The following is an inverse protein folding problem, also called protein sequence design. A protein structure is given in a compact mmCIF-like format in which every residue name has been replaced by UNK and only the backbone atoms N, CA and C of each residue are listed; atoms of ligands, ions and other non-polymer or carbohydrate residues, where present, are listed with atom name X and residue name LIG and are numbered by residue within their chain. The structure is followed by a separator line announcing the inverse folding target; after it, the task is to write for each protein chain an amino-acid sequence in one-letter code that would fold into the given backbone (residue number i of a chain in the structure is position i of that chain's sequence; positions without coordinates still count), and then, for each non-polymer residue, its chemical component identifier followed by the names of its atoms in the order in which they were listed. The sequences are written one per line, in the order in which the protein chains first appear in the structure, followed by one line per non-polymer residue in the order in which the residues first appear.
data_IF_256943520781
#
_entry.id   IF_256943520781
#
_cell.length_a   1.000
_cell.length_b   1.000
_cell.length_c   1.000
_cell.angle_alpha   90.00
_cell.angle_beta   90.00
_cell.angle_gamma   90.00
#
_symmetry.space_group_name_H-M   'P 1'
#
loop_
_entity.id
_entity.type
_entity.pdbx_description
1 polymer ?
#
# COMPACT_ATOMS: atom_id res chain seq x y z
N UNK A 1 -24.53 -50.88 10.77
CA UNK A 1 -24.65 -49.43 10.82
C UNK A 1 -23.01 -49.37 11.55
N UNK A 2 -22.76 -49.36 10.39
CA UNK A 2 -20.82 -49.87 11.44
C UNK A 2 -20.08 -48.56 11.07
N UNK A 3 -19.61 -47.56 12.36
CA UNK A 3 -18.39 -46.82 12.67
C UNK A 3 -17.38 -47.57 12.76
N UNK A 4 -16.42 -47.71 11.44
CA UNK A 4 -15.03 -48.17 11.89
C UNK A 4 -14.31 -46.54 12.86
N UNK A 5 -14.51 -47.21 13.88
CA UNK A 5 -13.69 -46.04 14.98
C UNK A 5 -12.39 -46.14 14.54
N UNK A 6 -11.44 -45.56 14.44
CA UNK A 6 -10.60 -44.39 13.79
C UNK A 6 -9.41 -45.36 15.20
N UNK A 7 -8.33 -46.20 14.74
CA UNK A 7 -7.38 -46.52 15.69
C UNK A 7 -6.84 -45.47 16.32
N UNK A 8 -6.32 -45.82 17.68
CA UNK A 8 -5.89 -44.89 18.66
C UNK A 8 -4.36 -44.55 18.11
N UNK A 9 -3.72 -45.66 17.38
CA UNK A 9 -2.35 -44.93 16.67
C UNK A 9 -2.45 -44.28 15.56
N UNK A 10 -3.63 -44.65 14.48
CA UNK A 10 -3.63 -43.59 13.98
C UNK A 10 -3.67 -42.17 14.29
N UNK A 11 -4.73 -41.87 14.93
CA UNK A 11 -4.96 -40.95 15.51
C UNK A 11 -3.72 -40.23 16.55
N UNK A 12 -3.07 -41.05 17.13
CA UNK A 12 -1.96 -40.36 17.35
C UNK A 12 -0.80 -40.25 15.98
N UNK A 13 -1.14 -40.56 15.47
CA UNK A 13 0.01 -39.99 13.87
C UNK A 13 -0.48 -38.78 13.06
N UNK A 14 -1.64 -38.65 12.87
CA UNK A 14 -2.08 -37.79 12.34
C UNK A 14 -1.80 -35.84 13.30
N UNK A 15 -2.29 -36.36 14.72
CA UNK A 15 -1.92 -35.74 15.50
C UNK A 15 -0.14 -34.71 15.25
N UNK A 16 0.78 -35.93 15.41
CA UNK A 16 1.78 -35.68 15.37
C UNK A 16 2.19 -34.76 13.79
N UNK A 17 1.67 -35.01 12.77
CA UNK A 17 1.80 -34.31 11.39
C UNK A 17 0.82 -33.01 11.69
N UNK A 18 -0.04 -32.93 12.06
CA UNK A 18 -0.83 -32.13 12.09
C UNK A 18 -0.14 -30.68 12.82
N UNK A 19 0.80 -31.50 14.02
CA UNK A 19 1.74 -30.64 15.21
C UNK A 19 2.89 -29.76 14.22
N UNK A 20 3.34 -30.73 13.16
CA UNK A 20 4.54 -30.37 12.53
C UNK A 20 4.07 -29.56 11.72
N UNK A 21 3.10 -29.44 10.95
CA UNK A 21 2.58 -29.11 9.81
C UNK A 21 2.22 -27.58 10.42
N UNK A 22 1.54 -27.65 11.33
CA UNK A 22 0.91 -26.43 11.82
C UNK A 22 2.80 -25.50 12.29
N UNK A 23 3.30 -25.47 12.65
CA UNK A 23 3.92 -24.37 12.75
C UNK A 23 5.07 -24.17 11.43
N UNK A 24 4.88 -24.99 10.40
CA UNK A 24 5.94 -24.28 9.24
C UNK A 24 4.72 -23.51 8.27
N UNK A 25 3.42 -23.70 8.57
CA UNK A 25 2.56 -22.55 8.48
C UNK A 25 2.40 -21.75 8.65
N UNK A 26 2.61 -21.38 10.14
CA UNK A 26 2.51 -20.06 10.77
C UNK A 26 4.13 -19.09 10.68
N UNK A 27 4.93 -20.03 10.11
CA UNK A 27 5.96 -19.02 9.69
C UNK A 27 6.05 -18.46 8.18
N UNK A 28 5.72 -19.39 7.23
CA UNK A 28 5.26 -19.09 5.92
C UNK A 28 3.77 -17.92 5.98
N UNK A 29 3.20 -18.09 6.76
CA UNK A 29 1.74 -16.75 7.01
C UNK A 29 2.36 -15.26 7.49
N UNK A 30 3.36 -15.46 8.34
CA UNK A 30 3.88 -14.06 8.89
C UNK A 30 4.18 -13.20 7.58
N UNK A 31 4.94 -14.41 6.86
CA UNK A 31 5.66 -13.88 5.33
C UNK A 31 4.95 -13.15 4.69
N UNK A 32 3.96 -13.90 4.06
CA UNK A 32 2.74 -13.50 3.38
C UNK A 32 2.27 -12.77 3.56
N UNK A 33 1.55 -12.46 5.09
CA UNK A 33 0.75 -11.45 5.09
C UNK A 33 1.64 -9.79 5.28
N UNK A 34 2.76 -10.35 5.24
CA UNK A 34 3.68 -8.59 4.73
C UNK A 34 3.76 -8.75 3.76
N UNK A 35 4.05 -9.34 2.62
CA UNK A 35 3.77 -9.27 0.91
C UNK A 35 2.11 -8.86 0.68
N UNK A 36 1.55 -9.08 1.28
CA UNK A 36 -0.34 -8.75 0.70
C UNK A 36 -0.29 -7.46 0.90
N UNK A 37 0.44 -7.04 2.25
CA UNK A 37 0.16 -5.43 2.53
C UNK A 37 0.85 -4.68 1.69
N UNK A 38 2.47 -4.92 1.66
CA UNK A 38 2.99 -4.15 0.37
C UNK A 38 2.41 -4.07 -0.54
N UNK A 39 1.68 -5.73 -1.30
CA UNK A 39 0.94 -5.44 -2.78
C UNK A 39 -0.28 -4.26 -2.45
N UNK A 40 -0.82 -4.32 -1.54
CA UNK A 40 -2.12 -3.49 -1.28
C UNK A 40 -1.41 -1.55 -1.16
N UNK A 41 -0.02 -1.68 -0.80
CA UNK A 41 0.80 -0.42 -1.03
C UNK A 41 0.75 -0.28 -2.30
N UNK A 42 1.56 -0.82 -2.97
CA UNK A 42 1.40 -1.02 -4.15
C UNK A 42 0.35 -0.68 -5.34
N UNK A 43 -0.45 -1.66 -5.23
CA UNK A 43 -1.93 -1.19 -5.95
C UNK A 43 -2.12 0.33 -5.72
N UNK A 44 -2.44 0.55 -4.15
CA UNK A 44 -2.59 1.95 -4.34
C UNK A 44 -1.93 3.25 -4.80
N UNK A 45 -0.59 3.28 -4.50
CA UNK A 45 0.59 4.01 -5.64
C UNK A 45 0.23 3.88 -6.65
N UNK A 46 0.12 2.69 -7.49
CA UNK A 46 -0.75 2.84 -8.29
C UNK A 46 -1.91 3.21 -9.36
N UNK A 47 -2.64 2.66 -8.22
CA UNK A 47 -3.73 3.84 -8.36
C UNK A 47 -3.87 5.45 -8.58
N UNK A 48 -3.32 5.59 -7.52
CA UNK A 48 -2.36 7.11 -7.09
C UNK A 48 -2.39 7.50 -8.64
N UNK A 49 -1.31 7.05 -9.04
CA UNK A 49 -0.67 7.41 -10.53
C UNK A 49 -1.24 7.12 -11.95
N UNK A 50 -2.18 5.73 -11.97
CA UNK A 50 -3.41 5.94 -13.06
C UNK A 50 -4.61 6.47 -13.02
N UNK A 51 -5.33 6.95 -11.98
CA UNK A 51 -6.58 7.27 -11.71
C UNK A 51 -7.03 8.54 -10.84
N UNK A 52 -6.29 8.41 -9.56
CA UNK A 52 -6.77 9.51 -8.81
C UNK A 52 -5.58 11.03 -9.33
N UNK A 53 -5.00 10.24 -9.36
CA UNK A 53 -3.44 11.82 -10.13
C UNK A 53 -4.04 12.21 -10.92
N UNK A 54 -4.56 11.06 -12.36
CA UNK A 54 -5.12 12.19 -13.22
C UNK A 54 -6.60 12.56 -12.72
N UNK A 55 -6.84 12.26 -12.27
CA UNK A 55 -8.59 13.56 -11.55
C UNK A 55 -8.39 14.50 -11.44
N UNK A 56 -6.97 14.52 -10.14
CA UNK A 56 -6.42 15.65 -9.35
C UNK A 56 -6.11 16.61 -10.20
N UNK A 57 -5.42 16.16 -11.48
CA UNK A 57 -4.56 17.16 -12.47
C UNK A 57 -5.69 17.89 -13.63
N UNK A 58 -6.81 17.18 -13.88
CA UNK A 58 -7.41 17.74 -14.47
C UNK A 58 -8.44 18.64 -13.70
N UNK A 59 -8.83 18.53 -12.33
CA UNK A 59 -9.32 19.60 -11.73
C UNK A 59 -9.04 20.37 -11.58
N UNK A 60 -7.49 20.74 -11.78
CA UNK A 60 -6.54 21.84 -11.43
C UNK A 60 -6.40 22.41 -12.20
N UNK A 61 -6.44 21.47 -13.27
CA UNK A 61 -6.28 22.45 -14.89
C UNK A 61 -7.56 23.16 -15.16
N UNK A 62 -8.61 22.46 -14.78
CA UNK A 62 -10.13 23.01 -15.19
C UNK A 62 -10.45 24.47 -14.41
N UNK A 63 -9.85 24.07 -12.96
CA UNK A 63 -10.00 25.40 -12.06
C UNK A 63 -8.56 26.54 -11.95
N UNK A 64 -7.96 26.58 -12.76
CA UNK A 64 -6.91 27.38 -13.30
C UNK A 64 -5.93 27.54 -12.37
N UNK A 65 -5.41 26.44 -12.18
CA UNK A 65 -4.27 26.18 -11.14
C UNK A 65 -3.35 24.90 -11.95
N UNK A 66 -2.81 25.20 -13.31
CA UNK A 66 -1.99 24.59 -14.16
C UNK A 66 -1.47 23.24 -13.86
N UNK A 67 -2.30 22.48 -13.41
CA UNK A 67 -1.86 21.06 -12.85
C UNK A 67 -1.16 21.43 -11.63
N UNK A 68 -1.05 21.74 -11.02
CA UNK A 68 -0.72 22.19 -9.60
C UNK A 68 -2.06 21.16 -8.66
N UNK A 69 -1.21 20.11 -8.00
CA UNK A 69 -1.98 19.47 -7.07
C UNK A 69 -2.05 19.75 -5.68
N UNK A 70 -1.25 20.57 -4.98
CA UNK A 70 -1.00 21.02 -3.81
C UNK A 70 -2.22 21.96 -3.38
N UNK A 71 -2.52 22.59 -4.42
CA UNK A 71 -3.82 23.55 -3.82
C UNK A 71 -5.21 22.77 -3.40
N UNK A 72 -4.93 21.59 -3.93
CA UNK A 72 -6.79 20.32 -3.27
C UNK A 72 -6.14 20.05 -1.59
N UNK A 73 -5.10 20.10 -1.13
CA UNK A 73 -4.73 19.88 0.11
C UNK A 73 -5.48 18.62 0.49
N UNK A 74 -6.71 18.34 0.88
CA UNK A 74 -7.59 17.08 1.39
C UNK A 74 -7.70 16.47 0.25
N UNK A 75 -7.47 14.33 0.02
CA UNK A 75 -8.40 13.79 -0.75
C UNK A 75 -9.25 12.83 -0.30
N UNK A 76 -9.27 12.74 1.04
CA UNK A 76 -10.04 12.15 1.87
C UNK A 76 -12.16 11.66 1.47
N UNK A 77 -11.97 12.98 0.51
CA UNK A 77 -13.45 12.53 -0.28
C UNK A 77 -13.33 11.79 -1.48
N UNK A 78 -12.01 11.52 -2.15
CA UNK A 78 -11.93 11.17 -3.34
C UNK A 78 -11.59 9.96 -3.87
N UNK A 79 -11.02 9.25 -2.69
CA UNK A 79 -10.06 8.19 -2.57
C UNK A 79 -10.16 7.20 -0.90
N UNK A 80 -10.37 6.11 -1.13
CA UNK A 80 -10.54 5.27 0.05
C UNK A 80 -8.90 4.70 0.41
N UNK A 81 -8.49 5.27 1.86
CA UNK A 81 -7.48 4.76 2.12
C UNK A 81 -7.38 3.46 2.63
N UNK A 82 -6.44 2.73 2.15
CA UNK A 82 -6.17 1.04 3.00
C UNK A 82 -5.57 1.60 4.65
N UNK A 83 -6.48 0.53 5.54
CA UNK A 83 -5.50 0.23 6.59
C UNK A 83 -3.99 0.51 6.69
N UNK A 84 -3.10 0.29 5.69
CA UNK A 84 -1.89 -0.05 5.63
C UNK A 84 -1.31 1.62 5.92
N UNK A 85 -1.85 2.54 5.55
CA UNK A 85 -1.50 3.94 5.80
C UNK A 85 -2.13 4.51 7.13
N UNK A 86 -0.85 5.12 7.22
CA UNK A 86 -1.15 6.24 8.87
C UNK A 86 -1.94 7.80 8.58
N UNK A 87 -3.18 7.66 8.77
CA UNK A 87 -3.85 8.83 8.96
C UNK A 87 -5.17 8.50 8.09
N UNK A 88 -6.51 9.62 8.53
CA UNK A 88 -7.35 9.42 7.99
C UNK A 88 -7.31 10.50 6.67
N UNK A 89 -6.25 10.73 5.98
CA UNK A 89 -6.41 11.51 5.23
C UNK A 89 -4.67 11.25 4.12
N UNK A 90 -4.97 12.20 2.90
CA UNK A 90 -3.73 12.59 2.57
C UNK A 90 -3.49 14.09 2.40
N UNK A 91 -2.78 14.57 3.05
CA UNK A 91 -2.35 15.81 2.49
C UNK A 91 -1.03 16.47 1.45
N UNK A 92 -1.70 16.75 0.40
CA UNK A 92 -1.11 16.89 -0.94
C UNK A 92 -0.79 18.40 -1.19
N UNK A 93 -0.54 19.34 -0.21
CA UNK A 93 0.14 20.73 0.27
C UNK A 93 1.66 20.43 0.18
N UNK A 94 2.17 19.80 0.48
CA UNK A 94 3.94 19.64 0.10
C UNK A 94 4.06 18.74 -1.37
N UNK A 95 3.16 18.73 -2.21
CA UNK A 95 2.91 18.02 -3.45
C UNK A 95 3.34 19.72 -4.40
N UNK A 96 4.29 20.22 -4.05
CA UNK A 96 4.19 21.80 -5.16
C UNK A 96 5.28 21.55 -5.57
N UNK A 97 6.45 20.30 -5.82
CA UNK A 97 7.91 20.67 -6.37
C UNK A 97 7.72 19.74 -7.60
N UNK A 98 7.96 20.26 -8.99
CA UNK A 98 8.05 19.52 -10.28
C UNK A 98 9.29 18.54 -10.65
N UNK A 99 10.16 19.15 -9.56
CA UNK A 99 11.58 18.63 -9.96
C UNK A 99 11.92 17.58 -8.47
N UNK A 100 11.54 18.25 -7.62
CA UNK A 100 11.93 17.15 -6.39
C UNK A 100 10.63 15.99 -5.53
N UNK A 101 10.87 14.83 -5.17
CA UNK A 101 9.75 14.41 -4.14
C UNK A 101 9.51 14.63 -3.26
N UNK A 102 8.09 14.86 -2.69
CA UNK A 102 7.71 15.22 -1.11
C UNK A 102 7.63 14.29 -0.62
N UNK A 103 7.16 14.05 0.94
CA UNK A 103 6.49 12.98 1.48
C UNK A 103 5.07 13.63 1.91
N UNK A 104 4.26 12.61 1.26
CA UNK A 104 2.48 12.93 1.81
C UNK A 104 2.13 12.32 3.04
N UNK A 105 2.55 10.53 2.85
CA UNK A 105 2.06 9.57 3.64
C UNK A 105 3.26 8.46 3.89
N UNK A 106 3.09 8.07 4.78
CA UNK A 106 3.61 7.23 6.00
C UNK A 106 2.34 5.80 5.51
N UNK A 107 3.00 4.44 6.11
CA UNK A 107 2.21 3.48 6.42
C UNK A 107 2.22 3.15 7.76
N UNK A 108 1.31 2.70 8.13
CA UNK A 108 0.76 2.04 9.49
C UNK A 108 1.89 0.72 9.89
N UNK A 109 3.20 1.03 10.43
CA UNK A 109 3.66 -0.15 11.14
C UNK A 109 3.06 -1.24 11.66
N UNK A 110 2.04 -0.72 12.50
CA UNK A 110 1.24 -1.75 13.76
C UNK A 110 0.73 -2.93 12.25
N UNK A 111 0.05 -2.33 11.56
CA UNK A 111 -0.39 -3.11 10.38
C UNK A 111 0.77 -3.85 9.53
N UNK A 112 1.47 -3.01 9.29
CA UNK A 112 2.61 -3.86 7.51
C UNK A 112 3.36 -4.05 8.25
N UNK A 113 4.04 -3.80 9.39
CA UNK A 113 5.75 -4.72 10.37
C UNK A 113 6.60 -4.02 9.69
N UNK A 114 6.66 -3.03 8.33
CA UNK A 114 7.41 -1.86 7.94
C UNK A 114 7.04 -0.74 8.11
N UNK A 115 8.34 0.16 7.14
CA UNK A 115 8.13 1.59 7.12
C UNK A 115 8.09 1.91 5.52
N UNK A 116 6.67 2.33 5.44
CA UNK A 116 7.14 3.01 3.59
C UNK A 116 6.72 3.88 3.62
N UNK A 117 7.17 4.12 2.37
CA UNK A 117 6.78 6.54 2.45
C UNK A 117 6.55 6.19 1.24
N UNK A 118 5.13 7.38 0.91
CA UNK A 118 4.34 7.42 -0.48
C UNK A 118 5.05 8.85 -0.52
N UNK A 119 5.84 9.60 -1.36
CA UNK A 119 6.14 10.55 -1.79
C UNK A 119 5.15 10.83 -3.10
N UNK A 120 5.00 12.31 -3.41
CA UNK A 120 4.77 12.80 -4.75
C UNK A 120 5.35 13.73 -5.27
N UNK A 121 5.44 13.79 -6.60
CA UNK A 121 6.04 15.11 -7.44
C UNK A 121 4.90 15.59 -8.37
N UNK A 122 4.61 16.93 -8.31
CA UNK A 122 3.41 18.11 -8.76
C UNK A 122 3.53 18.04 -10.04
N UNK A 123 2.31 17.86 -10.69
CA UNK A 123 2.02 18.29 -12.31
C UNK A 123 2.41 19.54 -12.73
N UNK A 124 2.48 19.58 -13.99
CA UNK A 124 2.24 21.07 -15.04
C UNK A 124 1.16 20.67 -16.08
N UNK A 125 1.12 21.79 -16.69
CA UNK A 125 -0.05 21.78 -17.34
C UNK A 125 0.05 20.87 -18.92
N UNK A 126 1.09 20.38 -18.76
CA UNK A 126 1.38 19.28 -20.06
C UNK A 126 1.90 17.89 -19.18
N UNK A 127 1.85 17.50 -18.23
CA UNK A 127 2.21 16.77 -17.47
C UNK A 127 1.73 16.24 -16.14
N UNK A 128 1.43 15.21 -15.79
CA UNK A 128 0.66 14.69 -14.39
C UNK A 128 1.54 14.35 -13.76
N UNK A 129 1.12 14.55 -11.97
CA UNK A 129 1.67 14.28 -11.12
C UNK A 129 1.79 13.13 -10.96
N UNK A 130 3.27 12.59 -10.47
CA UNK A 130 3.78 11.23 -10.36
C UNK A 130 3.76 10.91 -8.67
N UNK A 131 3.53 9.34 -8.41
CA UNK A 131 3.67 9.13 -6.79
C UNK A 131 4.34 7.50 -7.15
N UNK A 132 5.32 7.57 -5.80
CA UNK A 132 6.39 6.99 -5.74
C UNK A 132 5.92 6.32 -4.07
N UNK A 133 6.35 4.57 -3.90
CA UNK A 133 6.31 3.95 -2.63
C UNK A 133 8.03 3.23 -2.76
N UNK A 134 8.20 4.06 -1.45
CA UNK A 134 9.89 3.36 -1.15
C UNK A 134 9.58 2.69 0.09
N UNK A 135 10.04 1.46 0.75
CA UNK A 135 10.15 1.08 1.50
C UNK A 135 11.73 1.71 2.44
N UNK A 136 11.47 2.07 3.44
CA UNK A 136 12.45 2.65 4.36
C UNK A 136 13.86 1.62 4.81
N UNK A 137 13.20 0.20 5.16
CA UNK A 137 14.39 0.03 5.17
C UNK A 137 15.51 -0.56 4.82
N UNK A 138 15.38 -0.63 3.43
CA UNK A 138 16.17 -1.14 2.27
C UNK A 138 16.22 0.14 1.24
N UNK A 139 15.80 1.25 1.55
CA UNK A 139 15.84 2.20 0.40
C UNK A 139 15.10 1.93 -0.93
N UNK A 140 14.00 0.54 -0.89
CA UNK A 140 13.91 -0.05 -2.21
C UNK A 140 12.82 0.80 -2.87
N UNK A 141 12.65 1.60 -4.18
CA UNK A 141 11.65 1.47 -4.88
C UNK A 141 10.75 0.75 -5.11
N UNK A 142 9.43 0.99 -4.99
CA UNK A 142 8.51 -0.31 -5.38
C UNK A 142 7.85 0.07 -6.25
N UNK A 143 7.52 1.57 -6.29
CA UNK A 143 6.47 1.99 -7.40
C UNK A 143 7.26 3.18 -7.76
N UNK A 144 7.80 3.34 -9.27
CA UNK A 144 7.85 4.82 -9.45
C UNK A 144 7.25 5.20 -11.09
N UNK A 145 6.89 6.03 -11.79
CA UNK A 145 6.17 6.11 -12.82
C UNK A 145 7.28 7.14 -14.01
N UNK A 146 8.17 7.44 -12.94
CA UNK A 146 9.15 8.61 -13.97
C UNK A 146 9.50 7.62 -15.83
#
# INVERSE_FOLDING_TARGET
MNKTAFTMLEMIFVIIIISIMSVIIIFKYFTFSQQAHEAVLIAFVRMLNRTAGISLWNKSLNENHHGDISYIHSIKNRIILPPEINGADIDLKDCNSTTMYHKIAESNTKVTKKMYIIDCKNGTPKRVPFFRLIRVEDNKILVNRE
#
